data_IF_879578203942
#
_entry.id   IF_879578203942
#
_cell.length_a   1.000
_cell.length_b   1.000
_cell.length_c   1.000
_cell.angle_alpha   90.00
_cell.angle_beta   90.00
_cell.angle_gamma   90.00
#
_symmetry.space_group_name_H-M   'P 1'
#
loop_
_entity.id
_entity.type
_entity.pdbx_description
1 polymer ?
#
# COMPACT_ATOMS: atom_id res chain seq x y z
N UNK A 1 -10.72 26.97 -23.15
CA UNK A 1 -10.11 26.10 -21.68
C UNK A 1 -10.53 26.22 -20.66
N UNK A 2 -10.66 25.86 -19.94
CA UNK A 2 -10.75 26.00 -17.95
C UNK A 2 -10.17 26.94 -17.43
N UNK A 3 -10.55 27.62 -16.31
CA UNK A 3 -9.97 28.01 -15.56
C UNK A 3 -9.40 26.96 -14.79
N UNK A 4 -8.13 27.08 -14.40
CA UNK A 4 -7.89 26.11 -13.28
C UNK A 4 -7.63 26.67 -11.77
N UNK A 5 -7.99 25.89 -10.87
CA UNK A 5 -7.86 26.59 -9.18
C UNK A 5 -7.00 27.42 -8.68
N UNK A 6 -5.83 27.02 -9.11
CA UNK A 6 -4.84 27.90 -8.38
C UNK A 6 -4.92 29.38 -9.44
N UNK A 7 -5.14 29.46 -10.66
CA UNK A 7 -5.59 30.61 -11.85
C UNK A 7 -6.18 31.69 -10.91
N UNK A 8 -7.67 30.97 -10.64
CA UNK A 8 -8.72 31.53 -9.61
C UNK A 8 -7.92 31.95 -8.65
N UNK A 9 -7.26 31.52 -7.52
CA UNK A 9 -6.91 31.68 -6.04
C UNK A 9 -5.99 32.79 -6.40
N UNK A 10 -5.29 32.92 -7.16
CA UNK A 10 -4.24 33.96 -7.41
C UNK A 10 -5.24 35.24 -8.06
N UNK A 11 -5.70 35.51 -8.44
CA UNK A 11 -6.32 36.61 -9.30
C UNK A 11 -7.25 36.90 -7.66
N UNK A 12 -7.94 36.64 -6.74
CA UNK A 12 -8.34 37.20 -5.41
C UNK A 12 -7.23 38.20 -4.74
N UNK A 13 -7.88 38.81 -4.22
CA UNK A 13 -7.28 39.89 -3.16
C UNK A 13 -6.31 39.14 -2.20
N UNK A 14 -5.44 39.54 -1.63
CA UNK A 14 -4.57 39.13 -0.68
C UNK A 14 -5.23 38.83 0.66
N UNK A 15 -6.27 39.66 1.18
CA UNK A 15 -6.75 39.03 2.31
C UNK A 15 -7.81 37.92 2.15
N UNK A 16 -8.45 37.81 0.95
CA UNK A 16 -9.26 36.80 0.58
C UNK A 16 -8.73 35.46 0.58
N UNK A 17 -6.85 35.84 -0.56
CA UNK A 17 -6.35 34.29 -0.22
C UNK A 17 -6.03 34.00 0.92
N UNK A 18 -5.69 34.69 1.99
CA UNK A 18 -5.77 34.64 3.08
C UNK A 18 -6.54 33.85 4.00
N UNK A 19 -7.71 34.25 3.87
CA UNK A 19 -9.14 33.45 4.21
C UNK A 19 -9.36 32.41 4.06
N UNK A 20 -9.37 32.06 2.47
CA UNK A 20 -9.14 30.65 1.96
C UNK A 20 -8.01 30.17 2.26
N UNK A 21 -6.93 30.05 2.62
CA UNK A 21 -5.65 29.50 3.55
C UNK A 21 -6.19 28.95 4.14
N UNK A 22 -6.54 30.05 5.35
CA UNK A 22 -6.64 29.71 6.60
C UNK A 22 -7.69 28.75 6.93
N UNK A 23 -8.74 28.85 6.10
CA UNK A 23 -10.11 27.67 5.99
C UNK A 23 -9.58 26.30 5.27
N UNK A 24 -8.84 26.24 4.47
CA UNK A 24 -8.73 25.19 4.12
C UNK A 24 -7.36 24.40 4.84
N UNK A 25 -7.06 25.35 5.84
CA UNK A 25 -5.33 24.40 6.68
C UNK A 25 -6.62 23.50 7.77
N UNK A 26 -7.86 24.10 8.15
CA UNK A 26 -8.67 24.26 9.02
C UNK A 26 -9.36 22.73 8.34
N UNK A 27 -9.70 22.53 7.21
CA UNK A 27 -10.69 21.89 6.51
C UNK A 27 -9.74 20.06 6.76
N UNK A 28 -8.09 20.60 6.09
CA UNK A 28 -7.42 19.70 6.12
C UNK A 28 -7.00 18.82 7.46
N UNK A 29 -6.94 19.73 8.47
CA UNK A 29 -6.93 19.10 9.97
C UNK A 29 -8.15 18.39 10.38
N UNK A 30 -9.46 18.88 10.33
CA UNK A 30 -10.22 17.90 10.29
C UNK A 30 -10.68 16.69 9.53
N UNK A 31 -10.12 16.46 8.76
CA UNK A 31 -10.45 15.53 7.10
C UNK A 31 -8.98 14.71 8.03
N UNK A 32 -7.94 15.11 8.61
CA UNK A 32 -7.02 13.99 9.12
C UNK A 32 -7.27 13.62 10.34
N UNK A 33 -7.93 13.98 11.00
CA UNK A 33 -8.16 14.23 12.61
C UNK A 33 -9.12 12.64 12.13
N UNK A 34 -9.95 12.64 11.41
CA UNK A 34 -10.89 11.54 11.36
C UNK A 34 -10.19 10.47 9.74
N UNK A 35 -9.03 10.55 9.59
CA UNK A 35 -8.55 9.48 8.65
C UNK A 35 -8.23 8.07 9.69
N UNK A 36 -8.84 7.43 8.33
CA UNK A 36 -8.97 5.81 9.05
C UNK A 36 -7.34 5.21 7.75
N UNK A 37 -7.24 5.81 6.78
CA UNK A 37 -6.53 5.27 5.79
C UNK A 37 -5.40 5.91 4.83
N UNK A 38 -4.70 5.62 4.44
CA UNK A 38 -3.66 6.41 3.61
C UNK A 38 -4.56 7.31 2.11
N UNK A 39 -5.49 6.81 1.44
CA UNK A 39 -6.27 7.34 1.11
C UNK A 39 -6.84 8.37 1.51
N UNK A 40 -7.63 8.38 2.59
CA UNK A 40 -8.14 9.29 3.61
C UNK A 40 -6.96 10.87 3.30
N UNK A 41 -5.71 10.42 4.15
CA UNK A 41 -4.93 11.11 4.66
C UNK A 41 -4.52 12.01 2.81
N UNK A 42 -4.53 11.54 1.74
CA UNK A 42 -4.10 11.97 0.78
C UNK A 42 -5.20 12.67 0.18
N UNK A 43 -6.64 12.19 0.06
CA UNK A 43 -7.33 12.92 -0.11
C UNK A 43 -7.84 14.45 0.55
N UNK A 44 -7.26 14.54 2.14
CA UNK A 44 -6.96 15.14 2.88
C UNK A 44 -6.80 16.58 2.44
N UNK A 45 -5.32 16.02 2.11
CA UNK A 45 -4.12 17.38 1.37
C UNK A 45 -4.41 17.75 -0.16
N UNK A 46 -4.88 17.06 -0.23
CA UNK A 46 -5.92 17.00 -1.96
C UNK A 46 -4.57 16.55 -3.19
N UNK A 47 -4.02 15.90 -2.56
CA UNK A 47 -2.65 15.24 -3.51
C UNK A 47 -3.13 14.19 -4.19
N UNK A 48 -2.88 13.78 -5.63
CA UNK A 48 -3.88 12.64 -6.41
C UNK A 48 -2.34 11.44 -6.04
N UNK A 49 -3.14 10.47 -6.65
CA UNK A 49 -1.96 9.20 -6.82
C UNK A 49 -0.61 9.20 -7.81
N UNK A 50 -0.48 10.24 -8.45
CA UNK A 50 0.95 10.25 -9.32
C UNK A 50 1.72 11.48 -8.78
N UNK A 51 0.83 12.18 -7.92
CA UNK A 51 1.92 13.26 -7.67
C UNK A 51 2.45 12.44 -6.08
N UNK A 52 1.46 11.74 -5.49
CA UNK A 52 2.34 10.95 -4.19
C UNK A 52 3.62 9.85 -4.62
N UNK A 53 3.40 9.41 -5.94
CA UNK A 53 3.99 8.65 -6.28
C UNK A 53 5.54 9.18 -7.20
N UNK A 54 5.80 10.47 -7.53
CA UNK A 54 6.72 10.89 -7.95
C UNK A 54 7.51 11.40 -6.54
N UNK A 55 6.50 11.72 -5.43
CA UNK A 55 7.60 12.58 -4.31
C UNK A 55 7.86 11.34 -3.45
N UNK A 56 7.60 9.95 -3.76
CA UNK A 56 8.16 8.95 -3.38
C UNK A 56 8.86 8.23 -4.27
N UNK A 57 9.41 8.47 -5.23
CA UNK A 57 9.95 7.84 -6.33
C UNK A 57 9.56 6.03 -6.67
N UNK A 58 8.58 6.20 -6.57
CA UNK A 58 7.90 4.76 -6.99
C UNK A 58 6.50 4.89 -7.96
N UNK A 59 6.47 4.42 -8.28
CA UNK A 59 4.90 3.65 -9.75
C UNK A 59 3.76 4.30 -8.62
N UNK A 60 2.91 4.77 -10.06
CA UNK A 60 1.66 4.73 -9.28
C UNK A 60 0.85 3.90 -9.00
N UNK A 61 0.57 2.63 -9.66
CA UNK A 61 0.36 1.14 -9.60
C UNK A 61 1.05 0.77 -7.74
N UNK A 62 2.08 1.32 -7.33
CA UNK A 62 2.68 0.89 -6.66
C UNK A 62 1.81 1.62 -5.53
N UNK A 63 1.79 2.67 -5.59
CA UNK A 63 0.65 3.58 -4.70
C UNK A 63 -0.33 2.88 -4.19
N UNK A 64 -1.00 2.74 -5.35
CA UNK A 64 -2.26 2.47 -5.45
C UNK A 64 -2.63 1.11 -4.26
N UNK A 65 -1.44 -0.15 -4.55
CA UNK A 65 -1.35 -0.86 -4.14
C UNK A 65 -0.80 -0.56 -1.90
N UNK A 66 -0.14 0.41 -2.51
CA UNK A 66 0.17 0.35 -1.08
C UNK A 66 -1.06 1.29 0.32
N UNK A 67 -2.09 2.33 -0.82
CA UNK A 67 -2.75 2.50 -0.30
C UNK A 67 -4.15 1.57 0.33
N UNK A 68 -4.21 0.56 -0.37
CA UNK A 68 -5.27 -0.83 0.14
C UNK A 68 -4.89 -1.60 1.23
N UNK A 69 -3.80 -1.28 1.59
CA UNK A 69 -3.44 -2.53 3.13
C UNK A 69 -3.62 -1.88 4.63
N UNK A 70 -4.15 -3.10 4.77
CA UNK A 70 -4.83 -2.99 6.37
C UNK A 70 -3.28 -2.10 6.82
N UNK A 71 -2.06 -3.42 7.11
CA UNK A 71 -0.79 -2.94 7.68
C UNK A 71 -0.20 -2.31 7.02
N UNK A 72 0.47 -1.23 7.43
CA UNK A 72 1.75 -0.63 7.15
C UNK A 72 3.30 -0.41 8.39
N UNK A 73 3.83 -0.31 7.69
CA UNK A 73 4.89 -0.36 8.43
C UNK A 73 5.61 1.16 8.91
N UNK A 74 5.50 1.13 10.19
CA UNK A 74 5.60 2.92 10.23
C UNK A 74 6.58 3.48 9.50
N UNK A 75 7.72 2.97 9.06
CA UNK A 75 8.99 3.73 8.22
C UNK A 75 7.62 4.13 6.57
N UNK A 76 7.20 3.09 6.24
CA UNK A 76 6.49 3.47 4.97
C UNK A 76 5.45 4.46 5.17
N UNK A 77 4.71 4.16 6.25
CA UNK A 77 3.75 5.47 6.88
C UNK A 77 4.15 6.76 6.61
N UNK A 78 5.21 6.70 7.59
CA UNK A 78 6.14 7.96 8.05
C UNK A 78 6.69 8.67 6.41
N UNK A 79 7.07 7.97 5.27
CA UNK A 79 7.55 8.55 4.21
C UNK A 79 6.36 9.37 3.47
N UNK A 80 5.23 7.93 3.37
CA UNK A 80 3.80 8.41 2.78
C UNK A 80 3.42 9.98 3.43
N UNK A 81 3.34 10.34 4.73
CA UNK A 81 3.28 11.57 5.69
C UNK A 81 3.83 12.42 5.09
N UNK A 82 5.48 12.17 5.08
CA UNK A 82 6.41 13.25 4.43
C UNK A 82 6.20 13.66 3.18
N UNK A 83 5.74 12.77 2.35
CA UNK A 83 5.63 12.89 0.93
C UNK A 83 4.61 14.09 0.56
N UNK A 84 3.09 14.05 1.71
CA UNK A 84 1.90 14.92 1.84
C UNK A 84 2.77 16.42 2.71
N UNK A 85 3.61 16.05 2.97
CA UNK A 85 4.28 17.46 4.24
C UNK A 85 3.73 17.06 5.20
N UNK A 86 3.50 15.92 6.02
CA UNK A 86 3.06 15.57 7.03
C UNK A 86 4.10 15.04 7.90
N UNK A 87 4.47 15.23 9.22
CA UNK A 87 5.63 15.16 9.90
C UNK A 87 4.47 13.52 11.11
N UNK A 88 5.02 12.36 11.14
CA UNK A 88 4.64 11.63 11.73
C UNK A 88 5.49 11.97 13.19
N UNK A 89 4.75 11.96 14.37
CA UNK A 89 5.01 11.90 15.54
C UNK A 89 4.57 10.66 16.87
N UNK A 90 5.27 9.77 17.32
CA UNK A 90 4.53 8.25 17.68
C UNK A 90 4.76 9.25 19.39
N UNK A 91 3.86 8.61 20.22
CA UNK A 91 3.58 8.41 21.64
C UNK A 91 3.09 7.68 22.13
N UNK A 92 3.38 6.67 23.38
CA UNK A 92 2.77 5.94 24.36
C UNK A 92 1.67 6.66 25.58
N UNK A 93 0.33 6.46 25.88
CA UNK A 93 0.06 6.51 26.80
C UNK A 93 0.37 5.24 27.99
N UNK A 94 0.46 5.73 29.06
CA UNK A 94 1.03 4.84 30.42
C UNK A 94 -0.47 4.31 31.21
N UNK A 95 -0.53 3.62 32.13
CA UNK A 95 -1.84 2.76 32.77
C UNK A 95 -2.93 4.45 33.44
N UNK A 96 -1.53 5.13 33.99
CA UNK A 96 -2.21 6.44 34.20
C UNK A 96 -2.51 7.21 33.17
N UNK A 97 -2.61 7.19 31.98
CA UNK A 97 -2.59 8.04 30.80
C UNK A 97 -1.30 9.14 30.48
N UNK A 98 -0.27 9.01 31.27
CA UNK A 98 0.86 10.08 31.16
C UNK A 98 1.37 9.63 29.48
N UNK A 99 1.28 10.57 28.89
CA UNK A 99 2.02 10.58 27.53
C UNK A 99 3.39 10.57 27.39
N UNK A 100 3.81 9.90 26.74
CA UNK A 100 5.00 9.70 26.63
C UNK A 100 6.05 9.46 25.14
N UNK A 101 6.03 10.80 24.55
CA UNK A 101 6.76 10.40 23.41
C UNK A 101 8.21 9.67 22.96
N UNK A 102 7.92 9.04 21.95
CA UNK A 102 9.13 8.39 21.42
C UNK A 102 10.40 8.95 20.22
N UNK A 103 10.59 10.06 20.99
CA UNK A 103 11.83 10.17 19.91
C UNK A 103 12.84 10.12 19.68
N UNK A 104 12.95 9.03 20.07
CA UNK A 104 14.45 8.08 19.79
C UNK A 104 14.39 6.57 19.39
N UNK A 105 12.92 6.36 19.19
CA UNK A 105 12.06 5.40 18.25
C UNK A 105 12.52 4.69 17.29
N UNK A 106 13.06 3.86 16.43
CA UNK A 106 13.40 3.78 15.32
C UNK A 106 14.77 5.14 14.51
N UNK A 107 15.70 5.10 15.47
CA UNK A 107 16.78 6.34 15.21
C UNK A 107 17.12 6.34 13.61
N UNK A 108 16.14 7.73 13.20
CA UNK A 108 15.94 8.13 12.10
C UNK A 108 17.05 8.57 11.45
N UNK A 109 18.39 8.05 10.73
CA UNK A 109 19.17 8.39 10.09
C UNK A 109 18.56 8.69 8.69
N UNK A 110 18.51 10.34 8.00
CA UNK A 110 18.29 10.44 7.16
C UNK A 110 19.12 10.38 5.93
N UNK A 111 19.06 8.91 6.32
CA UNK A 111 20.11 7.76 5.12
C UNK A 111 19.35 8.09 3.56
N UNK A 112 20.18 8.54 2.82
CA UNK A 112 19.31 8.92 1.01
C UNK A 112 18.35 8.27 1.09
N UNK A 113 17.42 8.99 0.06
CA UNK A 113 16.19 8.63 -0.60
C UNK A 113 16.83 7.18 -1.49
N UNK A 114 17.79 7.20 -1.57
CA UNK A 114 17.85 5.93 -3.28
C UNK A 114 18.31 4.59 -2.53
N UNK A 115 18.18 4.25 -1.37
CA UNK A 115 18.36 2.76 -0.97
C UNK A 115 16.67 2.54 -0.22
N UNK A 116 16.02 2.95 -0.81
CA UNK A 116 14.44 3.13 -0.09
C UNK A 116 13.37 2.32 -1.30
N UNK A 117 13.99 2.37 -2.42
CA UNK A 117 12.97 1.79 -3.37
C UNK A 117 12.96 0.41 -3.07
N UNK A 118 14.08 -0.18 -2.99
CA UNK A 118 13.66 -1.86 -2.65
C UNK A 118 12.84 -2.07 -1.25
N UNK A 119 13.03 -1.08 -0.10
CA UNK A 119 11.86 -1.61 0.88
C UNK A 119 10.52 -1.16 0.66
N UNK A 120 10.22 -0.39 -0.57
CA UNK A 120 8.85 -0.05 -0.96
C UNK A 120 8.25 -1.57 -1.80
N UNK A 121 9.54 -2.39 -2.44
CA UNK A 121 9.23 -3.53 -3.31
C UNK A 121 9.17 -4.63 -2.47
N UNK A 122 9.35 -4.59 -1.02
CA UNK A 122 9.82 -5.71 -0.55
C UNK A 122 8.57 -5.61 0.40
N UNK A 123 8.02 -4.33 0.61
CA UNK A 123 6.63 -4.51 0.99
C UNK A 123 6.08 -4.46 0.62
N UNK A 124 5.93 -3.80 -0.86
CA UNK A 124 4.56 -3.91 -2.08
C UNK A 124 4.24 -5.56 -2.41
N UNK A 125 5.04 -6.21 -2.20
CA UNK A 125 4.87 -7.90 -2.48
C UNK A 125 3.93 -7.99 -1.24
N UNK A 126 2.85 -9.15 -1.77
CA UNK A 126 1.45 -9.23 -1.11
C UNK A 126 2.29 -10.58 -0.56
N UNK A 127 2.13 -11.65 0.96
CA UNK A 127 2.60 -12.43 1.61
C UNK A 127 2.63 -13.82 0.85
N UNK A 128 3.87 -14.29 0.36
CA UNK A 128 3.94 -15.50 -0.40
C UNK A 128 2.54 -16.42 -0.09
N UNK A 129 1.06 -16.24 -0.81
CA UNK A 129 0.27 -17.30 -0.44
C UNK A 129 1.24 -18.68 -0.71
N UNK A 130 1.46 -19.87 0.17
CA UNK A 130 1.67 -20.98 0.54
C UNK A 130 0.55 -21.09 -0.27
N UNK A 131 0.86 -21.75 -1.92
CA UNK A 131 0.40 -22.57 -2.65
C UNK A 131 -0.13 -23.90 -1.90
N UNK A 132 -0.93 -24.17 -1.47
CA UNK A 132 -1.62 -25.32 -1.01
C UNK A 132 -0.96 -26.08 -1.97
N UNK A 133 -0.08 -26.94 -2.01
CA UNK A 133 0.25 -28.60 -3.30
C UNK A 133 -0.88 -28.68 -3.88
N UNK A 134 -0.83 -29.00 -4.98
CA UNK A 134 -2.31 -29.56 -5.85
C UNK A 134 -1.61 -30.91 -5.27
N UNK A 135 -2.83 -31.77 -5.16
CA UNK A 135 -2.66 -33.36 -4.44
C UNK A 135 -2.60 -33.71 -5.62
N UNK A 136 -1.70 -34.94 -5.88
CA UNK A 136 -1.41 -35.54 -7.52
C UNK A 136 -3.00 -36.64 -7.60
N UNK A 137 -3.50 -35.83 -8.55
CA UNK A 137 -4.35 -36.98 -9.10
C UNK A 137 -3.58 -38.63 -9.66
N UNK A 138 -4.62 -39.78 -8.77
CA UNK A 138 -4.69 -41.19 -8.64
C UNK A 138 -5.11 -41.08 -10.11
N UNK A 139 -4.00 -41.85 -11.25
CA UNK A 139 -4.62 -42.19 -12.34
C UNK A 139 -4.91 -43.77 -12.05
N UNK A 140 -5.35 -44.73 -12.96
CA UNK A 140 -5.71 -46.19 -12.78
C UNK A 140 -4.53 -46.73 -13.13
N UNK A 141 -4.88 -48.02 -12.21
CA UNK A 141 -3.56 -49.05 -12.12
C UNK A 141 -3.92 -50.37 -13.22
N UNK A 142 -3.55 -49.82 -14.59
CA UNK A 142 -3.74 -51.07 -15.94
C UNK A 142 -2.46 -52.17 -15.45
N UNK A 143 -3.13 -53.21 -15.41
CA UNK A 143 -2.14 -54.32 -14.65
C UNK A 143 -1.95 -54.99 -16.15
N UNK A 144 -0.72 -55.09 -16.79
CA UNK A 144 0.31 -56.16 -17.74
C UNK A 144 0.62 -57.49 -17.22
N UNK A 145 0.15 -58.59 -17.46
CA UNK A 145 0.62 -59.51 -17.27
C UNK A 145 0.53 -60.53 -19.05
N UNK A 146 2.05 -60.36 -19.07
CA UNK A 146 2.00 -61.47 -20.30
C UNK A 146 1.80 -62.55 -19.88
N UNK A 147 1.55 -63.71 -21.03
CA UNK A 147 2.31 -65.13 -21.83
C UNK A 147 1.40 -65.64 -22.49
N UNK A 148 1.61 -66.51 -23.40
CA UNK A 148 1.58 -67.73 -24.37
C UNK A 148 0.09 -68.27 -24.44
N UNK A 149 0.17 -67.83 -26.50
CA UNK A 149 -0.38 -68.40 -26.96
C UNK A 149 -0.32 -70.26 -26.96
N UNK A 150 -0.78 -71.28 -27.37
CA UNK A 150 -1.56 -71.20 -28.78
C UNK A 150 -2.80 -72.16 -28.72
N UNK A 151 -3.53 -71.45 -29.97
CA UNK A 151 -4.14 -72.57 -30.98
C UNK A 151 -4.94 -73.74 -30.63
N UNK A 152 -6.40 -73.69 -30.62
CA UNK A 152 -7.18 -74.17 -31.44
C UNK A 152 -8.55 -74.73 -31.43
N UNK A 153 -9.43 -74.03 -32.42
CA UNK A 153 -10.52 -74.96 -33.25
C UNK A 153 -11.80 -75.43 -32.41
N UNK A 154 -12.92 -75.20 -33.22
CA UNK A 154 -14.48 -76.03 -33.46
C UNK A 154 -14.98 -75.71 -32.18
N UNK A 155 -16.23 -75.10 -33.20
CA UNK A 155 -17.53 -75.78 -33.32
C UNK A 155 -17.98 -76.07 -31.71
N UNK A 156 -19.49 -75.55 -31.83
CA UNK A 156 -20.59 -75.34 -31.89
C UNK A 156 -21.76 -75.50 -31.44
N UNK A 157 -23.06 -75.12 -32.10
CA UNK A 157 -24.30 -75.44 -31.55
C UNK A 157 -24.44 -74.62 -30.38
#
# INVERSE_FOLDING_TARGET
MGRNLNDVINNLQADRQKKIAALSHKKIEEMIAHAATLTDFRKAVGKTQVEVAKDLGINQNAVSQLEKRSDTYVSTLRRFLKSLGLTLELSVLDKNGVRIDLQNFLQWSDRSVGDDAETFARAAKPPARKTAVKAPAKEPVAAATKRATPRAKRAGA
#
